data_IF_240533581425
#
_entry.id   IF_240533581425
#
_cell.length_a   1.000
_cell.length_b   1.000
_cell.length_c   1.000
_cell.angle_alpha   90.00
_cell.angle_beta   90.00
_cell.angle_gamma   90.00
#
_symmetry.space_group_name_H-M   'P 1'
#
loop_
_entity.id
_entity.type
_entity.pdbx_description
1 polymer ?
#
# COMPACT_ATOMS: atom_id res chain seq x y z
N UNK A 1 22.10 15.37 16.22
CA UNK A 1 22.26 16.40 15.32
C UNK A 1 21.44 15.97 14.09
N UNK A 2 20.44 16.47 13.47
CA UNK A 2 19.79 15.48 12.59
C UNK A 2 20.86 16.42 11.27
N UNK A 3 21.37 15.22 10.21
CA UNK A 3 21.82 15.47 9.04
C UNK A 3 20.74 15.68 7.75
N UNK A 4 20.37 17.08 7.46
CA UNK A 4 19.02 17.18 6.39
C UNK A 4 19.58 17.16 5.27
N UNK A 5 20.69 16.28 4.98
CA UNK A 5 21.54 15.99 3.51
C UNK A 5 21.21 14.88 3.66
N UNK A 6 21.50 13.91 4.67
CA UNK A 6 20.75 12.38 4.73
C UNK A 6 19.38 11.99 4.61
N UNK A 7 18.32 13.70 5.04
CA UNK A 7 16.99 13.26 5.17
C UNK A 7 16.44 13.56 3.52
N UNK A 8 16.80 14.55 2.82
CA UNK A 8 16.69 15.00 1.67
C UNK A 8 16.88 13.49 0.75
N UNK A 9 18.45 12.71 0.42
CA UNK A 9 18.73 11.81 -0.26
C UNK A 9 17.63 10.63 0.09
N UNK A 10 17.13 10.27 1.86
CA UNK A 10 15.97 9.63 1.57
C UNK A 10 14.92 9.82 1.14
N UNK A 11 14.46 11.37 0.83
CA UNK A 11 13.25 11.61 0.16
C UNK A 11 13.47 11.47 -1.52
N UNK A 12 14.79 11.75 -1.75
CA UNK A 12 14.87 11.34 -3.43
C UNK A 12 15.07 9.84 -3.38
N UNK A 13 15.40 9.51 -2.93
CA UNK A 13 15.36 7.46 -3.08
C UNK A 13 13.90 7.07 -3.00
N UNK A 14 12.93 7.57 -1.40
CA UNK A 14 11.77 7.01 -1.64
C UNK A 14 11.41 7.75 -3.40
N UNK A 15 10.70 8.81 -3.47
CA UNK A 15 10.47 9.50 -4.71
C UNK A 15 11.07 8.88 -5.88
N UNK A 16 11.85 8.49 -6.39
CA UNK A 16 12.60 7.47 -7.08
C UNK A 16 11.94 5.70 -7.27
N UNK A 17 11.59 5.90 -6.13
CA UNK A 17 10.97 3.85 -5.62
C UNK A 17 9.87 4.29 -6.47
N UNK A 18 9.19 5.44 -5.82
CA UNK A 18 7.72 5.80 -6.27
C UNK A 18 7.12 5.76 -7.73
N UNK A 19 7.93 6.30 -8.15
CA UNK A 19 8.23 6.53 -9.25
C UNK A 19 8.41 5.28 -10.37
N UNK A 20 8.95 4.58 -10.07
CA UNK A 20 9.22 3.14 -10.60
C UNK A 20 8.31 2.35 -10.26
N UNK A 21 7.60 2.31 -8.89
CA UNK A 21 6.44 1.48 -8.78
C UNK A 21 5.46 1.58 -9.99
N UNK A 22 5.15 2.71 -9.88
CA UNK A 22 3.98 3.64 -10.48
C UNK A 22 4.25 3.41 -12.06
N UNK A 23 5.71 3.38 -12.77
CA UNK A 23 5.46 3.06 -14.24
C UNK A 23 5.69 1.49 -14.30
N UNK A 24 5.74 0.20 -13.48
CA UNK A 24 6.16 -0.78 -13.67
C UNK A 24 4.35 -1.00 -13.61
N UNK A 25 3.33 -0.78 -12.67
CA UNK A 25 2.09 -1.37 -12.30
C UNK A 25 1.07 -0.55 -12.65
N UNK A 26 1.32 1.04 -12.51
CA UNK A 26 0.39 2.35 -12.64
C UNK A 26 -0.30 2.36 -11.22
N UNK A 27 0.47 1.78 -9.87
CA UNK A 27 0.04 2.25 -8.45
C UNK A 27 0.41 3.48 -8.14
N UNK A 28 -0.18 3.90 -7.30
CA UNK A 28 0.19 5.05 -6.62
C UNK A 28 1.06 4.11 -5.16
N UNK A 29 1.90 4.74 -5.04
CA UNK A 29 2.74 4.22 -3.40
C UNK A 29 1.46 4.03 -2.83
N UNK A 30 0.40 5.04 -2.12
CA UNK A 30 -1.06 4.27 -1.31
C UNK A 30 -1.52 3.65 -1.88
N UNK A 31 -1.99 3.43 -3.48
CA UNK A 31 -2.59 2.19 -3.82
C UNK A 31 -1.96 0.72 -3.55
N UNK A 32 -0.60 0.80 -3.94
CA UNK A 32 0.02 -0.55 -2.87
C UNK A 32 0.47 -0.98 -1.75
N UNK A 33 0.06 0.29 -0.74
CA UNK A 33 0.08 0.02 0.53
C UNK A 33 -1.40 -0.15 0.67
N UNK A 34 -2.74 -0.15 0.44
CA UNK A 34 -3.69 -0.14 0.12
C UNK A 34 -3.75 -1.69 0.21
N UNK A 35 -3.15 -2.11 -0.86
CA UNK A 35 -3.43 -3.59 -1.77
C UNK A 35 -2.49 -4.40 -0.57
N UNK A 36 -1.36 -4.00 -0.12
CA UNK A 36 -0.31 -4.77 0.64
C UNK A 36 -1.13 -5.39 2.24
N UNK A 37 -1.50 -3.93 2.85
CA UNK A 37 -2.47 -4.42 3.84
C UNK A 37 -4.08 -4.76 3.90
N UNK A 38 -3.93 -4.83 3.13
CA UNK A 38 -6.07 -6.25 2.60
C UNK A 38 -5.54 -7.64 2.60
N UNK A 39 -4.09 -7.79 1.92
CA UNK A 39 -3.77 -8.78 1.70
C UNK A 39 -2.65 -9.67 3.26
N UNK A 40 -2.42 -8.60 4.06
CA UNK A 40 -2.18 -8.79 5.18
C UNK A 40 -2.89 -9.31 6.05
N UNK A 41 -4.68 -8.84 5.75
CA UNK A 41 -5.57 -9.20 5.90
C UNK A 41 -6.52 -7.84 6.99
N UNK A 42 -5.96 -6.66 6.89
CA UNK A 42 -6.44 -5.39 7.26
C UNK A 42 -7.29 -4.93 6.38
N UNK A 43 -8.87 -5.38 6.90
CA UNK A 43 -10.04 -5.81 5.73
C UNK A 43 -11.15 -4.44 6.12
N UNK A 44 -11.29 -3.65 7.33
CA UNK A 44 -11.86 -2.40 8.09
C UNK A 44 -11.23 -1.15 7.37
N UNK A 45 -11.95 -0.38 6.48
CA UNK A 45 -11.59 1.14 5.96
C UNK A 45 -11.36 1.84 7.28
N UNK A 46 -11.76 1.76 8.30
CA UNK A 46 -10.74 2.68 9.91
C UNK A 46 -9.41 1.95 10.12
N UNK A 47 -9.36 0.64 9.86
CA UNK A 47 -7.78 -0.19 10.64
C UNK A 47 -7.06 0.34 9.12
N UNK A 48 -7.54 0.95 8.03
CA UNK A 48 -6.95 0.86 6.60
C UNK A 48 -6.61 2.33 6.59
N UNK A 49 -7.24 3.34 7.15
CA UNK A 49 -6.92 4.50 7.39
C UNK A 49 -5.69 4.96 8.46
N UNK A 50 -5.64 4.09 9.26
CA UNK A 50 -4.91 4.21 10.51
C UNK A 50 -3.44 4.35 10.26
N UNK A 51 -3.50 2.29 9.42
CA UNK A 51 -2.04 2.11 8.58
C UNK A 51 -1.57 2.91 7.78
N UNK A 52 -2.48 3.44 7.07
CA UNK A 52 -1.69 4.18 5.68
C UNK A 52 -1.87 5.90 6.21
N UNK A 53 -1.81 6.29 7.67
CA UNK A 53 -2.04 7.39 8.38
C UNK A 53 -2.66 8.39 6.71
N UNK A 54 -4.17 8.09 6.45
CA UNK A 54 -4.73 8.27 5.51
C UNK A 54 -5.97 9.24 6.52
N UNK A 55 -6.40 10.32 6.04
CA UNK A 55 -7.42 10.64 6.84
C UNK A 55 -8.77 9.86 5.37
N UNK A 56 -9.43 10.00 6.62
CA UNK A 56 -11.01 9.06 5.87
C UNK A 56 -11.50 9.19 4.30
N UNK A 57 -11.20 10.57 3.86
CA UNK A 57 -11.80 10.94 2.60
C UNK A 57 -10.59 10.98 1.79
N UNK A 58 -9.22 10.60 2.38
CA UNK A 58 -8.18 9.83 0.89
C UNK A 58 -7.99 8.43 0.85
N UNK A 59 -7.94 8.05 2.19
CA UNK A 59 -8.79 6.63 1.90
C UNK A 59 -9.79 6.30 1.06
N UNK A 60 -10.38 6.87 1.02
CA UNK A 60 -12.16 6.64 0.24
C UNK A 60 -11.80 7.15 -1.25
N UNK A 61 -10.51 7.72 -1.79
CA UNK A 61 -10.53 8.20 -2.79
C UNK A 61 -9.59 6.77 -3.33
N UNK A 62 -8.67 6.83 -2.76
CA UNK A 62 -7.79 5.43 -2.95
C UNK A 62 -8.32 4.27 -3.18
N UNK A 63 -9.29 3.61 -2.22
CA UNK A 63 -10.21 2.77 -2.60
C UNK A 63 -11.10 2.66 -4.10
N UNK A 64 -11.82 3.84 -4.21
CA UNK A 64 -12.74 3.87 -5.39
C UNK A 64 -11.82 3.84 -6.20
N UNK A 65 -10.78 4.39 -6.55
CA UNK A 65 -9.25 4.47 -7.58
C UNK A 65 -9.66 2.72 -7.67
N UNK A 66 -9.19 2.39 -6.89
CA UNK A 66 -8.46 0.86 -6.89
C UNK A 66 -9.43 -0.52 -7.54
N UNK A 67 -11.06 0.30 -6.91
CA UNK A 67 -12.37 -0.67 -6.87
C UNK A 67 -12.92 -0.59 -8.54
N UNK A 68 -12.44 0.86 -8.74
CA UNK A 68 -12.94 1.12 -10.52
C UNK A 68 -11.70 0.60 -11.08
N UNK A 69 -10.54 0.10 -10.69
CA UNK A 69 -9.84 -0.26 -11.50
C UNK A 69 -9.89 -2.49 -11.68
N UNK A 70 -10.88 -2.59 -10.59
CA UNK A 70 -11.25 -4.03 -9.93
C UNK A 70 -9.91 -5.03 -9.59
N UNK A 71 -9.44 -4.06 -8.32
CA UNK A 71 -8.47 -4.75 -7.73
C UNK A 71 -8.77 -5.18 -6.33
N UNK A 72 -9.91 -3.76 -6.11
CA UNK A 72 -10.33 -4.03 -4.05
C UNK A 72 -12.25 -4.59 -4.80
N UNK A 73 -12.76 -4.86 -4.24
CA UNK A 73 -14.25 -4.69 -3.99
C UNK A 73 -14.73 -4.40 -2.07
N UNK A 74 -15.84 -3.50 -2.07
CA UNK A 74 -16.64 -3.78 -1.18
C UNK A 74 -17.71 -4.36 -0.65
N UNK A 75 -17.70 -5.36 0.51
CA UNK A 75 -18.38 -6.14 0.69
C UNK A 75 -19.02 -5.56 2.38
N UNK A 76 -20.15 -6.37 3.03
CA UNK A 76 -20.88 -5.88 3.96
C UNK A 76 -20.06 -7.07 4.66
N UNK A 77 -19.72 -6.64 5.94
CA UNK A 77 -19.11 -7.82 7.03
C UNK A 77 -20.30 -8.95 7.34
N UNK A 78 -19.52 -10.14 7.43
CA UNK A 78 -20.68 -11.33 7.72
C UNK A 78 -20.72 -11.09 9.46
N UNK A 79 -19.92 -10.51 10.08
CA UNK A 79 -20.00 -10.58 11.36
C UNK A 79 -20.79 -9.72 11.91
N UNK A 80 -21.15 -8.49 11.37
CA UNK A 80 -21.31 -6.98 11.59
C UNK A 80 -21.92 -6.17 10.06
N UNK A 81 -23.47 -6.84 10.01
CA UNK A 81 -24.02 -6.60 8.37
C UNK A 81 -24.20 -4.68 8.27
N UNK A 82 -23.39 -4.69 9.53
CA UNK A 82 -23.70 -2.49 9.13
C UNK A 82 -22.15 -1.90 8.83
N UNK A 83 -21.25 -3.22 9.01
CA UNK A 83 -19.78 -2.24 8.62
C UNK A 83 -19.73 -2.69 7.48
N UNK A 84 -18.80 -2.08 6.85
CA UNK A 84 -17.76 -2.79 5.58
C UNK A 84 -16.74 -2.86 5.59
N UNK A 85 -16.15 -3.96 4.65
CA UNK A 85 -14.90 -4.39 4.43
C UNK A 85 -14.23 -4.23 3.05
N UNK A 86 -12.98 -3.90 3.00
CA UNK A 86 -12.56 -4.28 1.62
C UNK A 86 -11.76 -5.81 1.79
N UNK A 87 -11.76 -5.89 0.40
CA UNK A 87 -10.89 -7.65 -0.20
C UNK A 87 -10.46 -7.44 -1.45
N UNK A 88 -9.44 -8.22 -1.64
CA UNK A 88 -8.85 -8.29 -2.72
C UNK A 88 -9.59 -9.24 -3.98
N UNK A 89 -9.68 -8.43 -5.11
CA UNK A 89 -10.49 -9.32 -5.90
C UNK A 89 -9.24 -10.26 -6.66
N UNK A 90 -9.46 -11.32 -7.64
CA UNK A 90 -8.52 -12.26 -7.93
C UNK A 90 -7.27 -11.47 -8.89
N UNK A 91 -7.55 -10.30 -9.85
CA UNK A 91 -6.80 -9.60 -10.35
C UNK A 91 -5.72 -8.16 -9.56
N UNK A 92 -6.70 -7.87 -7.98
CA UNK A 92 -5.63 -7.53 -7.55
C UNK A 92 -4.59 -8.16 -6.35
N UNK A 93 -5.01 -9.74 -6.35
CA UNK A 93 -4.00 -10.92 -5.27
C UNK A 93 -2.58 -10.90 -6.86
N UNK A 94 -3.10 -10.98 -8.07
CA UNK A 94 -2.17 -11.07 -8.81
C UNK A 94 -1.66 -10.03 -9.62
N UNK A 95 -1.94 -8.68 -8.91
CA UNK A 95 -0.99 -7.74 -9.22
C UNK A 95 -0.29 -7.40 -7.93
N UNK A 96 -0.71 -7.54 -6.61
CA UNK A 96 0.40 -7.90 -5.57
C UNK A 96 1.40 -9.22 -5.95
N UNK A 97 1.12 -10.15 -6.21
CA UNK A 97 2.02 -11.11 -6.63
C UNK A 97 3.27 -9.98 -7.46
N UNK A 98 2.91 -9.60 -8.39
CA UNK A 98 3.37 -9.29 -9.46
C UNK A 98 4.76 -8.34 -9.28
N UNK A 99 4.12 -7.02 -8.02
CA UNK A 99 5.41 -6.09 -7.88
C UNK A 99 5.86 -6.84 -6.40
N UNK A 100 5.72 -7.78 -5.62
CA UNK A 100 6.52 -8.58 -5.03
C UNK A 100 7.33 -9.48 -5.55
N UNK A 101 7.50 -9.75 -6.99
CA UNK A 101 8.09 -10.71 -7.07
C UNK A 101 9.32 -10.32 -8.28
N UNK A 102 8.47 -9.13 -8.59
CA UNK A 102 9.12 -7.74 -9.48
C UNK A 102 10.03 -7.49 -8.48
N UNK A 103 11.64 -7.40 -8.67
CA UNK A 103 12.47 -6.95 -8.45
C UNK A 103 12.56 -5.31 -8.66
N UNK A 104 11.79 -4.91 -7.64
CA UNK A 104 11.84 -2.68 -7.72
C UNK A 104 13.09 -2.66 -7.19
N UNK A 105 13.84 -2.42 -7.76
CA UNK A 105 15.23 -1.96 -7.82
C UNK A 105 15.32 -1.06 -5.96
N UNK A 106 15.38 -1.63 -5.47
CA UNK A 106 15.62 -0.40 -4.47
C UNK A 106 16.74 0.47 -3.98
N UNK A 107 16.39 1.61 -3.55
CA UNK A 107 17.88 2.09 -3.73
C UNK A 107 18.04 2.07 -2.14
N UNK A 108 19.84 2.12 -2.27
CA UNK A 108 20.37 1.63 -1.27
C UNK A 108 20.15 2.14 0.25
N UNK A 109 19.65 3.61 -0.12
CA UNK A 109 18.95 4.16 1.19
C UNK A 109 17.97 3.57 1.59
N UNK A 110 16.93 2.68 1.03
CA UNK A 110 16.19 2.24 1.37
C UNK A 110 16.58 0.71 1.77
N UNK A 111 17.46 0.01 1.64
CA UNK A 111 17.86 -1.05 1.76
C UNK A 111 17.30 -1.74 3.50
N UNK A 112 17.11 -0.85 4.16
CA UNK A 112 16.63 -1.27 5.37
C UNK A 112 15.20 -1.94 5.46
N UNK A 113 14.33 -1.78 4.19
CA UNK A 113 13.13 -2.24 4.19
C UNK A 113 12.85 -3.82 3.68
N UNK A 114 14.14 -4.63 3.51
CA UNK A 114 14.38 -5.95 3.36
C UNK A 114 14.16 -6.79 4.60
N UNK A 115 14.29 -6.28 5.42
CA UNK A 115 14.21 -7.19 6.75
C UNK A 115 13.27 -7.53 7.07
N UNK A 116 12.98 -9.41 6.88
CA UNK A 116 11.38 -9.84 7.34
C UNK A 116 11.06 -9.70 8.56
N UNK A 117 11.32 -9.10 9.89
CA UNK A 117 11.20 -8.21 10.84
C UNK A 117 10.21 -7.16 10.71
N UNK A 118 9.05 -7.07 10.50
CA UNK A 118 7.96 -5.89 11.28
C UNK A 118 6.84 -6.60 11.43
N UNK A 119 6.96 -7.49 11.72
CA UNK A 119 5.62 -7.98 12.75
C UNK A 119 4.84 -7.39 14.16
N UNK A 120 5.70 -6.59 14.77
CA UNK A 120 5.25 -6.18 15.76
C UNK A 120 5.50 -4.06 15.58
N UNK A 121 4.74 -3.29 15.27
CA UNK A 121 3.98 -2.04 16.05
C UNK A 121 2.86 -2.30 15.86
#
# INVERSE_FOLDING_TARGET
MFNLCAIRRLQSALRSFEEQLKDQTGLSFNDALLLCAVEKGIVEPSALAKELDLSPSRLTRVIDSLEGRSLVQRTLSITDRRSLIISLTETGEELVRTYKCCELRLPDELAFTQEESWQHI
#
